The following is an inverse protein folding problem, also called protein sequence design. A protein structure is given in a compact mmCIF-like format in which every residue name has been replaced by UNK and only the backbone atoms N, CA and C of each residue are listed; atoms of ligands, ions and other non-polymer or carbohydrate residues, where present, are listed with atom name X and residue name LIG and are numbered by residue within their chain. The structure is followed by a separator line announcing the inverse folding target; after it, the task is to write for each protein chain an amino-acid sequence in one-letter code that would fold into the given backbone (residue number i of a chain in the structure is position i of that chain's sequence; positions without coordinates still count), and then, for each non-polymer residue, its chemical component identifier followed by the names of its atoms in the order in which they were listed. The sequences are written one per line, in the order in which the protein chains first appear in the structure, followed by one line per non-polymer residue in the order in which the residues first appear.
data_IF_453638481094
#
_entry.id   IF_453638481094
#
_cell.length_a   1.000
_cell.length_b   1.000
_cell.length_c   1.000
_cell.angle_alpha   90.00
_cell.angle_beta   90.00
_cell.angle_gamma   90.00
#
_symmetry.space_group_name_H-M   'P 1'
#
loop_
_entity.id
_entity.type
_entity.pdbx_description
1 polymer ?
#
# COMPACT_ATOMS: atom_id res chain seq x y z
N UNK A 1 1.04 -0.16 -11.96
CA UNK A 1 0.77 -1.49 -11.27
C UNK A 1 1.84 -2.05 -11.58
N UNK A 2 2.00 -3.31 -10.72
CA UNK A 2 3.06 -4.94 -10.94
C UNK A 2 2.54 -5.93 -11.49
N UNK A 3 2.48 -6.45 -13.13
CA UNK A 3 1.89 -7.79 -13.44
C UNK A 3 1.83 -8.73 -12.55
N UNK A 4 3.61 -8.94 -11.93
CA UNK A 4 3.99 -10.08 -11.23
C UNK A 4 5.02 -9.78 -10.10
N UNK A 5 5.65 -10.73 -9.24
CA UNK A 5 6.15 -10.16 -7.84
C UNK A 5 7.44 -10.03 -8.38
N UNK A 6 7.71 -9.22 -7.82
CA UNK A 6 9.35 -8.48 -7.44
C UNK A 6 10.13 -8.87 -7.14
N UNK A 7 11.69 -9.97 -7.85
CA UNK A 7 12.73 -10.14 -6.91
C UNK A 7 12.20 -11.01 -6.25
N UNK A 8 11.29 -12.05 -5.78
CA UNK A 8 10.62 -13.39 -5.14
C UNK A 8 9.90 -12.54 -4.03
N UNK A 9 9.63 -11.14 -3.78
CA UNK A 9 8.54 -10.45 -3.06
C UNK A 9 7.04 -11.14 -3.10
N UNK A 10 6.27 -11.61 -2.69
CA UNK A 10 4.80 -11.79 -2.52
C UNK A 10 4.25 -10.67 -2.83
N UNK A 11 4.73 -9.45 -2.11
CA UNK A 11 4.39 -8.15 -1.97
C UNK A 11 5.45 -7.03 -1.84
N UNK A 12 5.11 -6.33 -2.29
CA UNK A 12 5.55 -4.83 -2.11
C UNK A 12 5.00 -3.83 -1.28
N UNK A 13 5.10 -3.26 -0.18
CA UNK A 13 4.14 -2.13 0.03
C UNK A 13 5.25 -0.89 0.56
N UNK A 14 4.36 0.19 -0.13
CA UNK A 14 5.60 1.72 -0.27
C UNK A 14 4.59 2.69 0.35
N UNK A 15 5.38 3.61 1.18
CA UNK A 15 4.26 4.72 1.80
C UNK A 15 5.09 6.16 0.66
N UNK A 16 5.04 6.03 -0.29
CA UNK A 16 4.91 6.97 -0.98
C UNK A 16 4.57 6.39 -2.79
N UNK A 17 3.61 7.22 -3.35
CA UNK A 17 3.13 7.45 -4.43
C UNK A 17 3.39 8.37 -5.38
N UNK A 18 4.52 8.29 -6.64
CA UNK A 18 4.60 9.10 -7.92
C UNK A 18 3.10 9.78 -8.34
N UNK A 19 2.44 9.04 -8.49
CA UNK A 19 1.14 9.55 -9.15
C UNK A 19 0.38 10.22 -8.09
N UNK A 20 0.78 10.00 -6.78
CA UNK A 20 -0.34 10.64 -5.51
C UNK A 20 -1.84 9.65 -5.02
N UNK A 21 -1.57 8.16 -6.09
CA UNK A 21 -3.18 8.10 -6.44
C UNK A 21 -4.03 7.89 -4.95
N UNK A 22 -3.58 7.63 -3.98
CA UNK A 22 -4.28 7.32 -2.49
C UNK A 22 -4.15 5.95 -2.29
N UNK A 23 -4.86 4.99 -1.02
CA UNK A 23 -4.76 3.90 -0.76
C UNK A 23 -5.11 2.73 -2.15
N UNK A 24 -4.41 1.82 -2.58
CA UNK A 24 -4.56 1.01 -3.20
C UNK A 24 -3.85 -0.16 -3.18
N UNK A 25 -4.58 -1.47 -3.56
CA UNK A 25 -4.37 -2.47 -3.32
C UNK A 25 -4.13 -3.67 -4.61
N UNK A 26 -3.10 -4.13 -4.94
CA UNK A 26 -3.00 -5.42 -6.07
C UNK A 26 -2.96 -6.75 -5.62
N UNK A 27 -2.78 -7.53 -6.70
CA UNK A 27 -1.86 -8.87 -6.44
C UNK A 27 -0.34 -8.82 -5.40
N UNK A 28 0.21 -7.75 -6.07
CA UNK A 28 1.57 -7.97 -5.85
C UNK A 28 2.04 -6.23 -5.05
N UNK A 29 1.33 -5.51 -4.94
CA UNK A 29 1.66 -3.99 -4.67
C UNK A 29 0.41 -3.63 -3.51
N UNK A 30 0.97 -2.53 -2.45
CA UNK A 30 0.00 -2.33 -1.73
C UNK A 30 0.66 -0.36 -1.38
N UNK A 31 -0.23 0.07 -2.18
CA UNK A 31 0.36 1.56 -1.69
C UNK A 31 -0.12 2.39 -0.25
N UNK A 32 0.24 3.09 0.74
CA UNK A 32 -0.28 3.37 1.91
C UNK A 32 -0.10 4.82 1.78
N UNK A 33 0.20 5.54 0.64
CA UNK A 33 0.32 6.93 0.13
C UNK A 33 -1.42 7.56 0.61
N UNK A 34 -1.75 7.87 1.45
CA UNK A 34 -3.04 8.62 1.46
C UNK A 34 -2.56 9.60 1.44
N UNK A 35 -1.50 10.48 0.80
CA UNK A 35 -1.17 11.97 0.89
C UNK A 35 -1.29 13.03 2.08
N UNK A 36 -0.62 12.09 3.34
CA UNK A 36 -0.77 12.61 4.48
C UNK A 36 0.11 14.00 5.05
N UNK A 37 1.20 14.41 3.90
CA UNK A 37 2.12 15.78 3.65
C UNK A 37 1.54 16.61 3.12
N UNK A 38 0.37 16.21 2.45
CA UNK A 38 -0.15 17.05 1.04
C UNK A 38 -1.82 17.65 1.67
N UNK A 39 -2.26 17.07 3.22
CA UNK A 39 -3.67 17.37 3.06
C UNK A 39 -4.64 16.32 2.95
N UNK A 40 -3.86 14.97 2.48
CA UNK A 40 -4.68 13.99 2.85
C UNK A 40 -4.46 13.04 3.52
N UNK A 41 -5.37 12.07 3.93
CA UNK A 41 -5.25 11.04 5.04
C UNK A 41 -3.78 10.59 5.44
N UNK A 42 -3.67 9.69 6.83
CA UNK A 42 -2.70 9.04 7.41
C UNK A 42 -3.33 7.77 7.18
N UNK A 43 -2.68 6.77 6.25
CA UNK A 43 -3.60 5.89 5.74
C UNK A 43 -2.38 4.66 6.69
N UNK A 44 -2.99 3.34 7.18
CA UNK A 44 -2.60 2.37 8.02
C UNK A 44 -2.69 1.46 7.73
N UNK A 45 -1.97 0.06 7.54
CA UNK A 45 -2.84 -1.16 7.80
C UNK A 45 -2.10 -1.93 8.47
N UNK A 46 -3.01 -3.46 8.54
CA UNK A 46 -1.99 -4.43 9.30
C UNK A 46 -2.16 -5.92 8.64
N UNK A 47 -0.82 -6.58 8.27
CA UNK A 47 -0.52 -7.39 7.58
C UNK A 47 -0.68 -8.52 8.17
N UNK A 48 -0.99 -9.48 7.28
CA UNK A 48 -0.91 -11.03 7.92
C UNK A 48 0.22 -11.53 7.24
N UNK A 49 1.03 -12.55 7.81
CA UNK A 49 2.08 -12.86 7.41
C UNK A 49 2.48 -13.45 5.61
N UNK A 50 1.27 -13.78 5.23
CA UNK A 50 1.26 -14.18 3.59
C UNK A 50 1.05 -12.66 3.22
N UNK A 51 0.64 -11.63 3.54
CA UNK A 51 0.51 -10.05 2.80
C UNK A 51 -0.58 -9.87 2.83
N UNK A 52 -2.04 -10.16 3.15
CA UNK A 52 -3.22 -10.25 3.21
C UNK A 52 -3.50 -9.35 4.18
N UNK A 53 -4.29 -8.09 4.22
CA UNK A 53 -4.52 -7.02 4.62
C UNK A 53 -6.19 -7.25 5.58
N UNK A 54 -5.58 -7.70 7.03
CA UNK A 54 -6.16 -7.94 8.13
C UNK A 54 -7.46 -6.92 8.15
N UNK A 55 -6.35 -5.52 8.78
CA UNK A 55 -7.26 -4.15 9.09
C UNK A 55 -6.85 -3.11 8.46
N UNK A 56 -7.18 -1.69 8.48
CA UNK A 56 -6.83 -0.44 7.69
C UNK A 56 -7.72 0.59 8.46
N UNK A 57 -6.68 1.43 8.37
CA UNK A 57 -6.80 3.12 9.35
C UNK A 57 -6.78 4.29 8.53
N UNK A 58 -7.60 4.98 8.50
CA UNK A 58 -7.48 6.41 7.68
C UNK A 58 -7.95 7.52 8.74
N UNK A 59 -6.89 8.54 9.09
CA UNK A 59 -7.33 9.71 9.95
C UNK A 59 -6.86 10.88 8.95
#
# INVERSE_FOLDING_TARGET
SMAGAYEGFARVIRGYDPEHGGFAETEFTVTLDGGCGFGGKLTAACFAPDGSILDSFEC
#
